data_IF_520895895023
#
_entry.id   IF_520895895023
#
_cell.length_a   1.000
_cell.length_b   1.000
_cell.length_c   1.000
_cell.angle_alpha   90.00
_cell.angle_beta   90.00
_cell.angle_gamma   90.00
#
_symmetry.space_group_name_H-M   'P 1'
#
loop_
_entity.id
_entity.type
_entity.pdbx_description
1 polymer ?
#
# COMPACT_ATOMS: atom_id res chain seq x y z
N UNK A 1 1.54 -23.23 8.23
CA UNK A 1 1.74 -22.65 7.14
C UNK A 1 0.30 -21.95 6.70
N UNK A 2 -0.27 -22.67 6.60
CA UNK A 2 -2.18 -22.19 6.53
C UNK A 2 -2.44 -21.01 7.95
N UNK A 3 -2.30 -21.46 8.82
CA UNK A 3 -2.62 -20.82 10.00
C UNK A 3 -1.88 -19.21 9.60
N UNK A 4 -0.61 -19.17 9.14
CA UNK A 4 0.57 -17.82 9.56
C UNK A 4 -0.43 -17.05 8.18
N UNK A 5 -0.80 -17.56 7.01
CA UNK A 5 -1.18 -17.05 5.95
C UNK A 5 -2.42 -16.43 6.20
N UNK A 6 -3.59 -16.95 6.98
CA UNK A 6 -4.87 -16.43 7.90
C UNK A 6 -4.56 -14.73 8.82
N UNK A 7 -3.30 -15.61 9.54
CA UNK A 7 -2.90 -14.74 10.43
C UNK A 7 -2.15 -13.50 9.91
N UNK A 8 -1.66 -13.54 8.82
CA UNK A 8 -1.09 -12.42 8.12
C UNK A 8 -2.57 -11.70 7.57
N UNK A 9 -3.21 -12.14 6.67
CA UNK A 9 -4.39 -11.58 6.37
C UNK A 9 -4.98 -10.76 7.31
N UNK A 10 -5.51 -11.33 8.16
CA UNK A 10 -5.98 -11.06 9.43
C UNK A 10 -5.47 -9.83 9.96
N UNK A 11 -4.18 -9.42 10.61
CA UNK A 11 -3.45 -8.86 10.72
C UNK A 11 -3.10 -7.45 9.90
N UNK A 12 -2.47 -7.89 8.74
CA UNK A 12 -1.80 -7.25 7.99
C UNK A 12 -2.64 -6.24 6.82
N UNK A 13 -3.84 -6.82 6.50
CA UNK A 13 -4.60 -6.41 5.50
C UNK A 13 -6.11 -6.18 6.24
N UNK A 14 -6.91 -7.07 6.84
CA UNK A 14 -8.22 -6.93 7.02
C UNK A 14 -8.20 -5.37 8.41
N UNK A 15 -7.49 -5.65 9.31
CA UNK A 15 -7.37 -4.65 10.53
C UNK A 15 -7.25 -3.61 10.13
N UNK A 16 -6.23 -3.18 8.84
CA UNK A 16 -5.52 -2.52 8.25
C UNK A 16 -6.74 -1.44 7.03
N UNK A 17 -7.27 -2.51 6.57
CA UNK A 17 -7.99 -2.16 5.22
C UNK A 17 -9.23 -2.43 4.80
N UNK A 18 -10.02 -3.22 5.86
CA UNK A 18 -10.84 -3.82 5.99
C UNK A 18 -11.11 -4.77 5.16
N UNK A 19 -12.01 -5.68 4.94
CA UNK A 19 -11.75 -6.81 3.95
C UNK A 19 -12.22 -6.84 2.63
N UNK A 20 -11.11 -7.23 2.36
CA UNK A 20 -10.83 -7.28 0.58
C UNK A 20 -12.37 -7.98 -0.36
N UNK A 21 -12.86 -7.10 -1.21
CA UNK A 21 -13.40 -7.70 -1.99
C UNK A 21 -12.76 -9.13 -2.90
N UNK A 22 -11.76 -8.81 -3.61
CA UNK A 22 -11.08 -9.69 -3.83
C UNK A 22 -9.71 -9.97 -3.68
N UNK A 23 -9.19 -10.97 -3.61
CA UNK A 23 -7.68 -11.29 -3.16
C UNK A 23 -7.27 -11.74 -4.02
N UNK A 24 -5.78 -11.50 -4.99
CA UNK A 24 -4.91 -12.14 -5.95
C UNK A 24 -3.79 -12.05 -5.51
N UNK A 25 -3.44 -13.32 -5.42
CA UNK A 25 -2.39 -14.52 -5.46
C UNK A 25 -1.70 -14.86 -6.44
N UNK A 26 -0.63 -15.68 -6.13
CA UNK A 26 0.09 -16.54 -7.06
C UNK A 26 -0.32 -17.83 -6.83
N UNK A 27 -0.12 -18.43 -7.60
CA UNK A 27 -0.78 -20.39 -7.76
C UNK A 27 -0.05 -20.97 -6.75
N UNK A 28 0.45 -20.66 -5.52
CA UNK A 28 1.27 -21.48 -4.73
C UNK A 28 0.09 -22.48 -3.37
N UNK A 29 0.58 -23.57 -3.40
CA UNK A 29 -0.49 -24.13 -2.40
C UNK A 29 -0.62 -23.86 -1.41
N UNK A 30 0.38 -22.58 -0.70
CA UNK A 30 -0.02 -22.18 0.52
C UNK A 30 -1.64 -21.18 0.34
N UNK A 31 -1.71 -20.71 -0.77
CA UNK A 31 -3.00 -19.87 -1.11
C UNK A 31 -3.98 -20.49 -1.62
N UNK A 32 -4.12 -21.74 -1.89
CA UNK A 32 -4.72 -22.99 -2.43
C UNK A 32 -4.64 -24.11 -1.91
N UNK A 33 -5.09 -23.91 -0.40
CA UNK A 33 -5.34 -25.05 0.55
C UNK A 33 -7.14 -24.83 0.69
N UNK A 34 -7.48 -25.99 1.17
CA UNK A 34 -8.97 -26.49 1.55
C UNK A 34 -9.31 -25.09 2.39
N UNK A 35 -8.51 -25.04 3.23
CA UNK A 35 -8.62 -24.40 4.85
C UNK A 35 -8.67 -22.94 4.65
N UNK A 36 -7.54 -22.18 3.32
CA UNK A 36 -7.36 -21.09 3.03
C UNK A 36 -8.58 -20.19 2.07
N UNK A 37 -9.32 -21.21 1.36
CA UNK A 37 -10.19 -20.95 0.77
C UNK A 37 -11.95 -21.14 1.33
N UNK A 38 -11.78 -21.82 2.34
CA UNK A 38 -12.94 -21.82 3.30
C UNK A 38 -12.89 -20.51 4.34
N UNK A 39 -12.01 -19.97 4.72
CA UNK A 39 -11.42 -18.42 5.31
C UNK A 39 -11.92 -17.69 4.55
N UNK A 40 -11.72 -17.61 3.02
CA UNK A 40 -11.74 -16.53 2.33
C UNK A 40 -13.49 -16.56 2.31
N UNK A 41 -13.85 -17.72 1.86
CA UNK A 41 -15.16 -17.68 1.65
C UNK A 41 -16.10 -17.00 2.88
N UNK A 42 -15.81 -17.60 4.17
CA UNK A 42 -16.19 -16.91 5.54
C UNK A 42 -16.46 -15.69 5.50
N UNK A 43 -15.21 -14.96 5.11
CA UNK A 43 -15.38 -13.37 5.03
C UNK A 43 -15.78 -12.39 4.04
N UNK A 44 -16.41 -13.57 2.63
CA UNK A 44 -17.12 -12.99 1.64
C UNK A 44 -15.72 -12.89 0.36
N UNK A 45 -14.38 -13.21 0.69
CA UNK A 45 -13.70 -12.47 -0.18
C UNK A 45 -13.56 -13.32 -1.57
N UNK A 46 -13.30 -12.75 -2.73
CA UNK A 46 -13.19 -13.56 -3.99
C UNK A 46 -11.80 -13.77 -3.88
N UNK A 47 -11.18 -15.00 -3.99
CA UNK A 47 -9.66 -15.74 -4.51
C UNK A 47 -9.94 -15.90 -5.80
N UNK A 48 -8.75 -15.03 -6.38
CA UNK A 48 -8.02 -15.08 -7.33
C UNK A 48 -6.70 -15.59 -7.68
N UNK A 49 -6.13 -16.18 -8.63
CA UNK A 49 -4.90 -16.38 -8.57
C UNK A 49 -4.08 -15.86 -10.06
N UNK A 50 -3.07 -14.94 -10.19
CA UNK A 50 -2.37 -15.14 -11.40
C UNK A 50 -1.51 -16.31 -12.12
N UNK A 51 -2.55 -16.76 -13.61
CA UNK A 51 -1.98 -17.51 -13.88
C UNK A 51 -0.47 -17.36 -14.66
N UNK A 52 0.42 -18.19 -15.31
CA UNK A 52 1.73 -17.87 -16.00
C UNK A 52 1.17 -17.36 -17.44
N UNK A 53 0.34 -17.66 -18.00
CA UNK A 53 -0.64 -17.20 -19.23
C UNK A 53 -1.40 -15.32 -19.07
N UNK A 54 -1.50 -15.07 -17.95
CA UNK A 54 -1.27 -13.55 -17.31
C UNK A 54 -0.94 -13.30 -16.16
N UNK A 55 0.27 -13.08 -16.74
CA UNK A 55 1.02 -12.52 -15.44
C UNK A 55 0.38 -11.36 -14.73
N UNK A 56 -0.34 -10.24 -15.65
CA UNK A 56 -0.39 -9.10 -15.10
C UNK A 56 -1.20 -8.84 -13.96
N UNK A 57 -2.09 -9.69 -13.74
CA UNK A 57 -2.91 -9.93 -12.69
C UNK A 57 -1.87 -9.83 -11.19
N UNK A 58 -0.82 -9.90 -11.31
CA UNK A 58 0.34 -9.92 -9.80
C UNK A 58 1.52 -9.24 -9.86
N UNK A 59 1.67 -7.97 -11.28
CA UNK A 59 3.00 -7.21 -11.73
C UNK A 59 2.85 -6.16 -11.19
N UNK A 60 1.69 -5.66 -10.48
CA UNK A 60 1.98 -4.67 -9.42
C UNK A 60 2.51 -5.51 -8.53
N UNK A 61 2.14 -6.12 -7.56
CA UNK A 61 2.83 -6.46 -6.44
C UNK A 61 4.31 -6.96 -6.80
N UNK A 62 4.33 -7.58 -7.86
CA UNK A 62 5.91 -7.97 -7.88
C UNK A 62 6.72 -6.94 -8.18
N UNK A 63 6.31 -5.53 -9.13
CA UNK A 63 7.20 -3.97 -9.09
C UNK A 63 7.46 -3.56 -7.74
N UNK A 64 5.79 -3.50 -7.15
CA UNK A 64 6.21 -2.79 -5.45
C UNK A 64 7.22 -3.77 -4.66
N UNK A 65 7.45 -5.19 -4.90
CA UNK A 65 8.25 -6.01 -4.06
C UNK A 65 9.81 -5.65 -4.47
N UNK A 66 9.65 -5.60 -6.07
CA UNK A 66 11.21 -5.28 -6.50
C UNK A 66 11.79 -3.76 -5.86
N UNK A 67 10.94 -2.26 -5.82
CA UNK A 67 11.22 -1.61 -4.94
C UNK A 67 11.31 -1.68 -3.85
N UNK A 68 10.64 -2.62 -3.27
CA UNK A 68 10.72 -2.59 -1.67
C UNK A 68 12.20 -3.24 -1.27
N UNK A 69 12.35 -4.88 -1.82
CA UNK A 69 13.73 -5.16 -2.05
C UNK A 69 14.83 -4.59 -1.76
N UNK A 70 14.74 -4.02 -3.42
CA UNK A 70 16.25 -2.95 -3.60
C UNK A 70 16.30 -2.05 -2.72
N UNK A 71 15.25 -1.21 -2.13
CA UNK A 71 15.43 -0.04 -0.97
C UNK A 71 16.15 -0.79 0.17
N UNK A 72 15.36 -1.89 0.68
CA UNK A 72 16.03 -2.18 1.51
C UNK A 72 17.66 -2.99 1.43
N UNK A 73 17.95 -3.30 0.39
CA UNK A 73 18.96 -3.56 -0.02
C UNK A 73 20.40 -2.74 0.38
N UNK A 74 19.80 -1.76 -0.09
CA UNK A 74 20.88 -0.05 -0.04
C UNK A 74 20.86 0.11 1.22
N UNK A 75 19.93 0.08 2.78
CA UNK A 75 19.91 0.16 3.61
C UNK A 75 20.71 -0.73 4.79
N UNK A 76 20.78 -1.84 3.91
CA UNK A 76 21.51 -3.14 4.49
C UNK A 76 22.99 -3.53 4.31
N UNK A 77 24.01 -2.86 2.96
CA UNK A 77 25.09 -2.56 3.04
C UNK A 77 25.48 -1.72 4.21
N UNK A 78 24.92 -0.71 4.50
CA UNK A 78 24.78 0.36 5.94
C UNK A 78 25.19 -0.50 7.26
N UNK A 79 24.25 -1.84 7.26
CA UNK A 79 23.79 -1.70 8.92
C UNK A 79 24.13 -3.47 8.72
N UNK A 80 24.97 -4.30 7.76
CA UNK A 80 25.39 -5.71 8.09
C UNK A 80 24.11 -6.45 8.42
N UNK A 81 22.82 -6.49 8.07
CA UNK A 81 22.22 -7.80 7.90
C UNK A 81 20.63 -7.88 8.71
N UNK A 82 20.60 -6.62 9.25
CA UNK A 82 19.62 -6.07 10.15
C UNK A 82 18.20 -6.66 9.72
N UNK A 83 18.08 -7.10 8.60
CA UNK A 83 16.66 -6.53 7.88
C UNK A 83 15.42 -6.78 8.44
N UNK A 84 15.43 -7.38 9.06
CA UNK A 84 13.99 -7.88 9.79
C UNK A 84 13.76 -6.66 10.87
N UNK A 85 14.79 -6.08 11.11
CA UNK A 85 14.67 -4.71 11.94
C UNK A 85 14.81 -3.39 11.36
N UNK A 86 15.13 -3.59 9.78
CA UNK A 86 15.42 -2.04 9.19
C UNK A 86 13.84 -2.27 7.97
N UNK A 87 12.70 -3.40 8.07
CA UNK A 87 11.85 -3.47 7.38
C UNK A 87 11.05 -3.00 7.38
N UNK A 88 10.41 -2.67 8.85
CA UNK A 88 9.07 -1.76 9.38
C UNK A 88 9.35 -0.29 9.08
N UNK A 89 11.13 0.26 9.22
CA UNK A 89 11.46 1.62 8.59
C UNK A 89 11.17 1.73 7.38
N UNK A 90 11.80 0.60 6.79
CA UNK A 90 11.72 1.28 5.08
C UNK A 90 10.20 1.01 4.81
N UNK A 91 9.19 0.20 4.98
CA UNK A 91 7.78 0.33 5.00
C UNK A 91 7.26 1.53 5.18
N UNK A 92 7.29 1.87 6.46
CA UNK A 92 6.98 3.09 6.96
C UNK A 92 7.19 4.10 6.01
N UNK A 93 9.12 4.47 5.72
CA UNK A 93 9.29 6.05 4.79
C UNK A 93 8.57 5.19 3.38
N UNK A 94 8.77 4.55 2.99
CA UNK A 94 7.66 4.21 1.36
C UNK A 94 6.20 4.14 1.56
N UNK A 95 5.55 4.34 2.54
CA UNK A 95 4.27 4.80 2.54
C UNK A 95 3.60 6.27 2.64
N UNK A 96 4.91 6.75 3.85
CA UNK A 96 4.85 8.23 3.72
C UNK A 96 5.58 9.46 2.81
N UNK A 97 6.06 8.82 2.35
CA UNK A 97 6.78 9.60 1.14
C UNK A 97 6.07 9.84 -0.61
N UNK A 98 6.02 11.09 -0.66
CA UNK A 98 5.14 11.70 -1.19
C UNK A 98 5.72 11.22 -2.58
N UNK A 99 5.01 10.79 -3.85
CA UNK A 99 5.33 9.88 -4.94
C UNK A 99 5.79 11.07 -6.53
N UNK A 100 6.86 11.36 -7.05
CA UNK A 100 7.21 12.63 -7.32
C UNK A 100 6.34 12.89 -8.34
N UNK A 101 5.56 11.85 -9.22
CA UNK A 101 4.47 11.69 -10.10
C UNK A 101 2.89 12.27 -9.76
N UNK A 102 2.55 12.08 -8.57
CA UNK A 102 1.23 11.77 -8.18
C UNK A 102 1.56 13.22 -6.95
N UNK A 103 2.57 13.25 -6.44
CA UNK A 103 2.52 14.09 -4.88
C UNK A 103 1.87 13.59 -4.01
N UNK A 104 1.45 12.94 -4.04
CA UNK A 104 0.14 11.87 -3.19
C UNK A 104 1.36 10.61 -2.19
N UNK A 105 1.07 10.43 -0.71
CA UNK A 105 1.57 9.54 -0.57
C UNK A 105 0.75 8.06 -0.45
N UNK A 106 1.25 6.92 -0.37
CA UNK A 106 0.44 5.73 -0.40
C UNK A 106 -0.30 6.02 0.82
N UNK A 107 -0.19 6.30 2.10
CA UNK A 107 -1.02 6.67 3.22
C UNK A 107 -2.33 7.54 2.76
N UNK A 108 -2.38 8.56 2.11
CA UNK A 108 -2.92 9.51 1.85
C UNK A 108 -3.65 9.08 0.47
N UNK A 109 -3.17 8.38 0.10
CA UNK A 109 -4.62 7.76 -0.93
C UNK A 109 -4.83 6.38 -0.23
N UNK A 110 -5.03 6.02 0.89
CA UNK A 110 -5.43 5.11 1.51
C UNK A 110 -6.61 5.04 2.22
N UNK A 111 -6.06 6.04 2.91
CA UNK A 111 -6.95 6.94 4.33
C UNK A 111 -7.69 8.28 4.15
N UNK A 112 -7.49 9.18 3.31
CA UNK A 112 -8.21 10.19 2.45
C UNK A 112 -6.85 11.57 3.53
N UNK A 113 -6.26 11.22 4.57
CA UNK A 113 -5.25 12.05 5.59
C UNK A 113 -4.02 12.12 5.34
N UNK A 114 -2.86 12.80 5.48
CA UNK A 114 -1.53 12.84 6.01
C UNK A 114 -1.49 12.10 6.93
N UNK A 115 -0.39 11.32 7.19
CA UNK A 115 0.29 10.62 8.85
C UNK A 115 0.63 11.80 9.57
N UNK A 116 0.76 12.08 10.34
CA UNK A 116 1.06 12.53 11.94
C UNK A 116 2.36 11.66 12.08
N UNK A 117 3.64 12.31 12.08
CA UNK A 117 4.76 11.67 12.14
C UNK A 117 5.63 12.08 13.67
N UNK A 118 5.94 11.22 14.13
CA UNK A 118 5.90 11.37 15.48
C UNK A 118 6.51 12.82 16.26
N UNK A 119 7.40 13.42 15.31
CA UNK A 119 7.83 14.58 15.70
C UNK A 119 6.93 15.99 15.51
N UNK A 120 5.67 15.73 14.78
CA UNK A 120 4.79 16.92 15.20
C UNK A 120 4.07 16.16 16.15
N UNK A 121 4.11 15.52 17.03
CA UNK A 121 3.58 14.97 18.34
C UNK A 121 4.44 16.05 19.69
N UNK A 122 6.05 15.93 19.34
CA UNK A 122 6.82 16.96 19.95
C UNK A 122 6.62 18.26 19.81
N UNK A 123 6.34 18.99 18.98
CA UNK A 123 6.43 20.60 18.29
C UNK A 123 5.21 20.28 18.58
N UNK A 124 4.69 21.95 18.56
CA UNK A 124 3.37 22.85 18.40
C UNK A 124 3.30 23.31 16.95
N UNK A 125 3.01 22.22 16.19
CA UNK A 125 2.57 22.61 14.89
C UNK A 125 1.19 22.91 14.97
N UNK A 126 0.37 23.69 14.05
CA UNK A 126 -0.93 24.38 14.54
C UNK A 126 -1.78 23.34 14.45
N UNK A 127 -1.40 22.06 13.36
CA UNK A 127 -2.04 20.86 13.09
C UNK A 127 -2.43 20.32 14.53
N UNK A 128 -1.45 20.40 15.49
CA UNK A 128 -1.82 19.32 16.48
C UNK A 128 -2.55 20.62 17.90
N UNK A 129 -1.78 21.57 17.98
CA UNK A 129 -2.18 22.91 18.61
C UNK A 129 -3.47 23.35 18.75
N UNK A 130 -3.83 22.99 17.72
CA UNK A 130 -5.71 23.24 17.15
C UNK A 130 -6.22 22.06 17.00
N UNK A 131 -5.80 20.87 17.71
CA UNK A 131 -6.84 19.37 17.50
C UNK A 131 -7.97 19.52 18.67
N UNK A 132 -9.03 19.59 18.31
CA UNK A 132 -9.86 18.87 18.98
C UNK A 132 -11.19 17.63 18.23
N UNK A 133 -11.71 17.25 19.19
CA UNK A 133 -12.22 15.79 18.44
C UNK A 133 -12.89 15.77 17.56
N UNK A 134 -14.30 16.86 18.00
CA UNK A 134 -15.40 17.36 16.78
C UNK A 134 -15.00 17.62 15.47
N UNK A 135 -13.85 18.94 15.55
CA UNK A 135 -12.95 19.67 14.54
C UNK A 135 -11.80 18.50 13.53
N UNK A 136 -11.49 17.50 14.47
CA UNK A 136 -10.86 16.61 13.70
C UNK A 136 -11.64 15.70 12.85
N UNK A 137 -13.15 15.26 13.29
CA UNK A 137 -13.91 14.48 12.54
C UNK A 137 -14.71 15.17 11.63
N UNK A 138 -15.13 16.69 11.78
CA UNK A 138 -15.29 17.73 10.48
C UNK A 138 -14.27 17.03 9.14
N UNK A 139 -13.20 17.60 9.65
CA UNK A 139 -11.79 17.47 9.17
C UNK A 139 -11.68 16.38 8.06
N UNK A 140 -11.78 14.90 8.66
CA UNK A 140 -11.26 13.83 8.11
C UNK A 140 -12.83 13.14 7.72
N UNK A 141 -13.83 13.57 7.82
CA UNK A 141 -14.93 13.61 6.65
C UNK A 141 -15.26 14.09 5.42
N UNK A 142 -14.80 15.88 6.16
CA UNK A 142 -14.34 16.52 4.16
C UNK A 142 -13.06 15.77 3.08
N UNK A 143 -11.70 15.38 4.11
CA UNK A 143 -11.11 14.69 3.13
C UNK A 143 -11.44 13.30 2.93
N UNK A 144 -12.43 12.88 3.13
CA UNK A 144 -12.71 11.58 2.86
C UNK A 144 -13.99 11.74 1.71
N UNK A 145 -14.66 13.07 1.47
CA UNK A 145 -14.95 13.35 -0.03
C UNK A 145 -14.27 13.99 -0.85
N UNK A 146 -13.17 14.25 -0.31
CA UNK A 146 -11.97 14.58 -1.91
C UNK A 146 -10.99 13.43 -1.98
N UNK A 147 -11.34 12.45 -1.28
CA UNK A 147 -10.17 10.82 -2.10
C UNK A 147 -10.80 10.39 -3.00
N UNK A 148 -11.69 10.45 -3.37
CA UNK A 148 -12.15 9.86 -4.84
C UNK A 148 -11.66 11.15 -6.18
N UNK A 149 -11.32 12.26 -5.54
CA UNK A 149 -10.96 13.17 -6.95
C UNK A 149 -9.54 13.33 -6.64
N UNK A 150 -8.77 13.20 -5.46
CA UNK A 150 -7.38 12.88 -5.75
C UNK A 150 -7.06 11.46 -6.38
N UNK A 151 -7.49 10.08 -6.02
CA UNK A 151 -7.26 9.23 -7.16
C UNK A 151 -7.09 8.66 -8.03
N UNK A 152 -8.66 9.82 -8.47
CA UNK A 152 -9.35 10.18 -9.82
C UNK A 152 -7.79 11.08 -11.00
N UNK A 153 -7.41 11.88 -10.44
CA UNK A 153 -6.16 12.73 -10.37
C UNK A 153 -4.95 11.93 -10.33
N UNK A 154 -4.48 10.85 -8.91
CA UNK A 154 -3.08 10.90 -9.56
C UNK A 154 -3.40 9.32 -10.05
N UNK A 155 -4.81 8.72 -10.71
CA UNK A 155 -4.48 7.87 -12.02
C UNK A 155 -4.37 8.63 -13.65
N UNK A 156 -5.01 9.47 -13.47
CA UNK A 156 -4.92 10.49 -14.89
C UNK A 156 -3.36 10.71 -15.26
N UNK A 157 -3.05 11.04 -13.75
CA UNK A 157 -1.48 11.59 -13.82
C UNK A 157 -0.55 10.34 -14.15
N UNK A 158 -0.77 9.65 -13.92
CA UNK A 158 0.20 8.17 -14.23
C UNK A 158 0.00 7.31 -15.56
N UNK A 159 -1.23 7.46 -16.07
CA UNK A 159 -1.66 7.22 -17.62
C UNK A 159 -0.86 7.86 -18.14
N UNK A 160 -0.98 9.54 -17.92
CA UNK A 160 -0.07 10.55 -19.03
C UNK A 160 1.23 10.06 -18.93
N UNK A 161 2.01 9.86 -17.91
CA UNK A 161 3.38 9.48 -17.96
C UNK A 161 3.63 7.88 -18.06
N UNK A 162 2.57 7.27 -18.05
CA UNK A 162 3.02 6.08 -19.24
C UNK A 162 2.92 6.44 -20.88
N UNK A 163 1.89 7.00 -21.26
CA UNK A 163 1.67 7.39 -22.07
C UNK A 163 3.27 8.18 -22.79
N UNK A 164 3.32 9.15 -22.06
CA UNK A 164 4.87 9.72 -22.45
C UNK A 164 5.97 9.02 -22.70
N UNK A 165 6.16 8.34 -21.51
CA UNK A 165 7.28 7.26 -21.66
C UNK A 165 7.60 6.39 -22.59
N UNK A 166 6.16 5.75 -23.14
CA UNK A 166 6.01 5.22 -23.88
C UNK A 166 6.06 5.41 -25.53
N UNK A 167 5.83 6.41 -26.03
CA UNK A 167 6.50 7.39 -27.33
C UNK A 167 7.81 7.49 -27.05
N UNK A 168 8.45 7.92 -26.34
CA UNK A 168 9.89 7.67 -26.44
C UNK A 168 10.60 6.60 -26.78
N UNK A 169 10.18 5.66 -26.07
CA UNK A 169 10.76 4.03 -26.39
C UNK A 169 10.40 3.57 -28.18
N UNK A 170 9.97 4.23 -28.38
CA UNK A 170 9.24 4.06 -29.93
C UNK A 170 10.34 4.93 -30.76
N UNK A 171 10.50 5.80 -30.54
CA UNK A 171 11.95 6.88 -30.98
C UNK A 171 13.61 6.36 -30.91
N UNK A 172 13.51 5.50 -30.26
CA UNK A 172 15.23 4.93 -30.27
C UNK A 172 15.28 3.52 -30.95
#
# INVERSE_FOLDING_TARGET
MDVDVKKFIWKSIVTWFGVPHTLISDNDLQFDSRTFRKYCSDLGIKNRYSTPAYPKGNGQAETVNKVIVNGLKKRLDDTKGKWVEELPHFLWTYRTTPRRLTKETHFSMTYGAGVVIPLETGFLMLRTSTFTSNGNDELLEKSLDFIKERRENATVQLAYYQHSSSKVMILM
#
